data_IF_595845683084
#
_entry.id   IF_595845683084
#
_cell.length_a   1.000
_cell.length_b   1.000
_cell.length_c   1.000
_cell.angle_alpha   90.00
_cell.angle_beta   90.00
_cell.angle_gamma   90.00
#
_symmetry.space_group_name_H-M   'P 1'
#
loop_
_entity.id
_entity.type
_entity.pdbx_description
1 polymer ?
#
# COMPACT_ATOMS: atom_id res chain seq x y z
N UNK A 1 -13.68 6.08 14.43
CA UNK A 1 -13.04 7.23 14.32
C UNK A 1 -13.03 7.07 12.77
N UNK A 2 -13.01 8.71 11.96
CA UNK A 2 -11.79 8.75 10.89
C UNK A 2 -10.46 7.94 10.60
N UNK A 3 -9.85 7.71 10.03
CA UNK A 3 -8.92 7.22 9.94
C UNK A 3 -7.75 8.44 8.71
N UNK A 4 -6.58 8.52 8.79
CA UNK A 4 -5.77 9.15 8.26
C UNK A 4 -5.84 9.02 7.16
N UNK A 5 -5.76 10.04 6.38
CA UNK A 5 -5.21 10.31 4.86
C UNK A 5 -4.23 10.77 4.59
N UNK A 6 -3.73 10.40 4.08
CA UNK A 6 -1.77 11.15 3.45
C UNK A 6 -2.15 11.24 2.14
N UNK A 7 -1.82 12.50 1.55
CA UNK A 7 -2.02 12.79 -0.08
C UNK A 7 -0.08 12.95 -0.80
N UNK A 8 0.36 12.28 -1.58
CA UNK A 8 1.38 11.91 -1.64
C UNK A 8 1.77 12.87 -3.23
N UNK A 9 2.48 13.32 -3.10
CA UNK A 9 2.42 13.79 -5.10
C UNK A 9 3.74 13.16 -5.77
N UNK A 10 4.01 11.75 -5.53
CA UNK A 10 4.63 11.17 -6.04
C UNK A 10 6.10 10.70 -5.91
N UNK A 11 7.28 9.76 -6.17
CA UNK A 11 8.47 9.14 -5.81
C UNK A 11 8.34 8.27 -4.96
N UNK A 12 7.41 7.32 -4.57
CA UNK A 12 7.07 7.11 -3.85
C UNK A 12 7.89 5.53 -3.12
N UNK A 13 8.07 4.87 -1.99
CA UNK A 13 9.07 3.81 -1.87
C UNK A 13 10.70 4.37 -2.38
N UNK A 14 11.02 5.98 -1.90
CA UNK A 14 12.54 5.92 -1.58
C UNK A 14 12.57 6.68 -0.61
N UNK A 15 13.98 7.05 -0.29
CA UNK A 15 14.32 7.67 0.63
C UNK A 15 13.78 8.78 1.37
N UNK A 16 13.15 10.12 0.69
CA UNK A 16 12.75 10.84 0.99
C UNK A 16 11.56 10.80 1.50
N UNK A 17 10.85 9.73 1.68
CA UNK A 17 9.33 9.11 2.20
C UNK A 17 9.70 8.48 3.43
N UNK A 18 10.73 7.95 3.67
CA UNK A 18 11.10 7.36 4.75
C UNK A 18 10.21 7.62 5.81
N UNK A 19 10.37 8.96 6.57
CA UNK A 19 9.65 9.61 7.40
C UNK A 19 8.72 10.05 7.32
N UNK A 20 8.14 10.40 6.52
CA UNK A 20 6.61 9.92 6.33
C UNK A 20 5.99 8.97 6.60
N UNK A 21 6.45 7.69 5.84
CA UNK A 21 6.17 6.41 5.89
C UNK A 21 6.09 5.88 7.49
N UNK A 22 7.21 5.89 8.52
CA UNK A 22 7.41 5.42 9.47
C UNK A 22 6.50 6.53 10.18
N UNK A 23 6.00 7.48 10.19
CA UNK A 23 4.33 8.31 11.06
C UNK A 23 3.60 7.91 10.55
N UNK A 24 3.26 7.03 9.11
CA UNK A 24 2.29 6.43 8.91
C UNK A 24 2.02 4.83 9.23
N UNK A 25 3.02 4.25 9.30
CA UNK A 25 3.49 3.20 10.17
C UNK A 25 2.83 3.57 11.76
N UNK A 26 3.34 4.34 12.13
CA UNK A 26 3.27 4.55 13.92
C UNK A 26 1.38 4.83 13.92
N UNK A 27 0.86 5.72 12.92
CA UNK A 27 -0.60 6.34 12.97
C UNK A 27 -1.72 4.37 12.78
N UNK A 28 -0.79 4.00 12.31
CA UNK A 28 -1.49 2.65 11.56
C UNK A 28 -0.98 1.43 12.78
N UNK A 29 -0.73 1.65 13.93
CA UNK A 29 -0.70 0.85 14.97
C UNK A 29 0.75 0.51 14.82
N UNK A 30 2.15 1.03 14.70
CA UNK A 30 3.07 0.95 14.75
C UNK A 30 3.77 -0.86 14.50
N UNK A 31 4.33 -1.30 15.71
CA UNK A 31 4.43 -3.08 15.31
C UNK A 31 3.51 -3.99 14.69
N UNK A 32 2.07 -3.53 14.95
CA UNK A 32 0.94 -4.20 14.39
C UNK A 32 0.52 -3.42 13.25
N UNK A 33 0.89 -2.80 12.70
CA UNK A 33 0.74 -1.77 11.52
C UNK A 33 0.57 -3.19 10.44
N UNK A 34 -0.65 -3.48 9.65
CA UNK A 34 -0.58 -4.19 8.25
C UNK A 34 -0.69 -3.64 6.93
N UNK A 35 0.32 -3.24 6.58
CA UNK A 35 0.11 -2.44 5.15
C UNK A 35 -0.03 -3.13 3.82
N UNK A 36 -0.87 -2.70 3.37
CA UNK A 36 -1.13 -3.39 2.05
C UNK A 36 -1.09 -2.68 0.94
N UNK A 37 0.03 -2.93 -0.06
CA UNK A 37 0.22 -2.10 -1.49
C UNK A 37 -0.63 -2.93 -2.57
N UNK A 38 -1.50 -1.57 -3.08
CA UNK A 38 -2.40 -1.60 -3.66
C UNK A 38 -2.12 -1.20 -5.62
N UNK A 39 -1.25 -2.07 -6.20
CA UNK A 39 -0.42 -1.58 -7.47
C UNK A 39 -1.84 -1.34 -8.61
N UNK A 40 -3.12 -0.80 -8.39
CA UNK A 40 -4.15 -0.70 -9.50
C UNK A 40 -3.70 0.38 -9.92
N UNK A 41 -3.10 1.59 -9.48
CA UNK A 41 -2.69 2.50 -11.02
C UNK A 41 -1.76 1.93 -12.02
N UNK A 42 -0.79 0.82 -11.52
CA UNK A 42 0.20 0.10 -12.82
C UNK A 42 -0.39 -1.22 -13.41
N UNK A 43 -1.48 -0.99 -13.82
CA UNK A 43 -2.38 -2.11 -14.08
C UNK A 43 -1.55 -2.67 -15.38
N UNK A 44 -1.37 -1.27 -16.26
CA UNK A 44 -1.35 -1.39 -17.52
C UNK A 44 0.40 -0.79 -18.01
N UNK A 45 1.36 -0.90 -17.14
CA UNK A 45 2.28 -0.93 -16.72
C UNK A 45 3.00 -2.28 -16.48
N UNK A 46 3.38 -2.13 -14.89
CA UNK A 46 4.17 -3.66 -14.15
C UNK A 46 4.03 -3.57 -12.96
N UNK A 47 2.57 -4.14 -12.81
CA UNK A 47 1.81 -3.55 -11.47
C UNK A 47 2.57 -4.76 -10.33
N UNK A 48 2.81 -5.75 -10.71
CA UNK A 48 4.32 -6.50 -10.05
C UNK A 48 5.34 -6.24 -8.99
N UNK A 49 5.89 -4.99 -9.99
CA UNK A 49 7.11 -4.62 -9.85
C UNK A 49 6.56 -3.13 -8.67
N UNK A 50 5.58 -2.58 -8.80
CA UNK A 50 5.06 -1.19 -8.32
C UNK A 50 4.91 -2.13 -6.85
N UNK A 51 4.49 -3.00 -6.73
CA UNK A 51 4.29 -4.37 -5.63
C UNK A 51 5.20 -4.57 -4.89
N UNK A 52 6.28 -4.81 -5.55
CA UNK A 52 7.52 -5.69 -4.58
C UNK A 52 8.27 -4.31 -4.29
N UNK A 53 7.98 -2.63 -5.10
CA UNK A 53 9.13 -2.05 -4.65
C UNK A 53 8.30 -1.46 -2.83
N UNK A 54 6.96 -1.14 -3.40
CA UNK A 54 6.36 -1.36 -1.68
C UNK A 54 6.19 -1.98 -0.87
N UNK A 55 6.01 -3.48 -1.18
CA UNK A 55 6.52 -4.41 -0.20
C UNK A 55 7.70 -4.43 0.65
N UNK A 56 8.90 -3.92 -0.12
CA UNK A 56 10.72 -4.40 -0.35
C UNK A 56 10.66 -2.56 0.91
N UNK A 57 10.09 -2.13 0.65
CA UNK A 57 10.04 -0.46 1.20
C UNK A 57 9.25 -0.47 2.41
N UNK A 58 8.54 -0.89 2.75
CA UNK A 58 7.57 -0.75 3.78
C UNK A 58 7.99 -2.05 5.18
N UNK A 59 8.57 -3.20 4.54
CA UNK A 59 9.34 -4.00 5.31
C UNK A 59 10.79 -3.77 5.80
N UNK A 60 11.30 -3.13 4.74
CA UNK A 60 12.73 -2.49 5.36
C UNK A 60 12.74 -1.33 6.26
N UNK A 61 11.22 -0.57 6.43
CA UNK A 61 10.37 0.40 7.67
C UNK A 61 9.93 -0.45 8.51
N UNK A 62 10.01 -1.56 8.42
CA UNK A 62 9.92 -2.73 9.73
C UNK A 62 8.34 -3.14 9.95
N UNK A 63 7.53 -2.93 9.48
CA UNK A 63 5.51 -3.15 8.82
C UNK A 63 5.88 -4.42 8.31
N UNK A 64 4.15 -5.22 8.96
CA UNK A 64 4.13 -6.28 8.34
C UNK A 64 3.25 -5.72 6.98
N UNK A 65 3.74 -6.65 5.64
CA UNK A 65 3.13 -5.73 4.66
C UNK A 65 3.26 -6.83 3.80
N UNK A 66 2.22 -6.64 2.57
CA UNK A 66 1.90 -7.27 1.61
C UNK A 66 0.89 -6.74 0.25
N UNK A 67 1.34 -7.63 -0.59
CA UNK A 67 0.87 -6.95 -1.74
C UNK A 67 -0.79 -7.20 -2.44
N UNK A 68 -1.52 -6.73 -2.43
CA UNK A 68 -3.05 -6.57 -3.25
C UNK A 68 -3.28 -6.58 -4.07
N UNK A 69 -2.95 -7.76 -5.44
CA UNK A 69 -3.11 -7.30 -6.57
C UNK A 69 -4.58 -6.95 -7.39
N UNK A 70 -5.16 -6.19 -7.19
CA UNK A 70 -6.53 -5.55 -7.54
C UNK A 70 -5.93 -5.06 -8.98
N UNK A 71 -5.71 -5.53 -9.99
CA UNK A 71 -5.43 -4.97 -11.25
C UNK A 71 -6.27 -4.93 -12.41
N UNK A 72 -7.50 -6.00 -12.31
CA UNK A 72 -8.77 -5.79 -13.17
C UNK A 72 -9.91 -5.69 -12.58
N UNK A 73 -11.52 -5.20 -13.39
CA UNK A 73 -12.06 -4.80 -12.83
C UNK A 73 -12.68 -6.13 -11.50
N UNK A 74 -12.65 -6.69 -12.11
CA UNK A 74 -13.03 -8.63 -11.82
C UNK A 74 -12.42 -8.42 -10.09
N UNK A 75 -11.41 -8.02 -10.11
CA UNK A 75 -10.95 -8.25 -8.44
C UNK A 75 -11.54 -7.50 -7.28
N UNK A 76 -11.95 -6.38 -8.00
CA UNK A 76 -12.88 -5.31 -7.22
C UNK A 76 -14.06 -5.45 -6.58
N UNK A 77 -14.39 -6.57 -7.36
CA UNK A 77 -16.09 -7.40 -6.58
C UNK A 77 -15.44 -9.05 -6.23
N UNK A 78 -14.37 -9.13 -5.74
CA UNK A 78 -14.33 -9.90 -4.83
C UNK A 78 -13.69 -9.75 -3.33
N UNK A 79 -14.45 -11.18 -2.90
CA UNK A 79 -14.64 -10.69 -1.71
C UNK A 79 -13.02 -11.53 -1.03
N UNK A 80 -12.45 -12.03 -1.53
CA UNK A 80 -11.02 -12.10 -0.86
C UNK A 80 -10.84 -10.82 -0.86
N UNK A 81 -10.21 -10.39 -1.99
CA UNK A 81 -9.46 -9.05 -1.80
C UNK A 81 -10.61 -7.89 -0.89
N UNK A 82 -12.01 -7.89 -0.64
CA UNK A 82 -11.99 -7.53 0.46
C UNK A 82 -11.92 -7.55 1.35
N UNK A 83 -11.80 -9.13 2.13
CA UNK A 83 -11.59 -9.26 3.12
C UNK A 83 -10.09 -8.85 3.49
N UNK A 84 -9.11 -9.46 3.04
CA UNK A 84 -7.58 -9.03 2.95
C UNK A 84 -7.74 -6.73 3.35
N UNK A 85 -8.46 -6.05 2.52
CA UNK A 85 -8.42 -4.88 2.63
C UNK A 85 -9.21 -4.67 4.31
N UNK A 86 -10.13 -5.31 4.64
CA UNK A 86 -10.72 -5.39 6.08
C UNK A 86 -9.42 -5.90 6.88
N UNK A 87 -8.56 -6.70 6.82
CA UNK A 87 -8.31 -6.57 7.90
C UNK A 87 -6.45 -6.03 8.10
N UNK A 88 -6.04 -4.53 6.63
CA UNK A 88 -5.41 -3.66 6.84
C UNK A 88 -5.68 -2.55 7.99
N UNK A 89 -4.64 -1.92 8.33
CA UNK A 89 -4.77 -0.83 8.97
C UNK A 89 -3.59 0.16 8.12
N UNK A 90 -3.05 0.00 7.29
CA UNK A 90 -2.70 1.29 5.89
C UNK A 90 -3.23 0.69 4.72
N UNK A 91 -3.66 1.23 4.15
CA UNK A 91 -3.60 0.82 2.56
C UNK A 91 -2.88 1.75 1.48
N UNK A 92 -1.94 1.71 0.81
CA UNK A 92 -1.24 2.42 0.28
C UNK A 92 -1.54 2.51 -1.55
N UNK A 93 -2.20 3.28 -2.07
CA UNK A 93 -2.14 3.03 -3.42
C UNK A 93 -1.22 3.56 -4.30
N UNK A 94 -0.49 2.41 -5.27
CA UNK A 94 0.64 3.13 -5.94
C UNK A 94 0.37 4.14 -7.07
N UNK A 95 1.73 4.37 -7.37
CA UNK A 95 1.35 5.69 -8.63
C UNK A 95 1.52 4.85 -10.42
N UNK A 96 1.04 5.15 -11.02
CA UNK A 96 0.58 4.70 -12.24
C UNK A 96 -0.34 5.74 -13.19
N UNK A 97 -1.55 4.85 -13.77
CA UNK A 97 -2.34 5.21 -14.71
C UNK A 97 -3.58 6.12 -13.70
N UNK A 98 -4.30 7.29 -13.32
CA UNK A 98 -4.94 7.79 -12.71
C UNK A 98 -6.18 7.93 -13.01
#
# INVERSE_FOLDING_TARGET
MAGTIALVGGGEFRAPCDEMDRALIELAGGQSARVGIIPTAAARENPRLAAQNGVNHFRRLGASTGAIMIVQRANADSPRFAAQIDDLTLAYLTGGDP
#
